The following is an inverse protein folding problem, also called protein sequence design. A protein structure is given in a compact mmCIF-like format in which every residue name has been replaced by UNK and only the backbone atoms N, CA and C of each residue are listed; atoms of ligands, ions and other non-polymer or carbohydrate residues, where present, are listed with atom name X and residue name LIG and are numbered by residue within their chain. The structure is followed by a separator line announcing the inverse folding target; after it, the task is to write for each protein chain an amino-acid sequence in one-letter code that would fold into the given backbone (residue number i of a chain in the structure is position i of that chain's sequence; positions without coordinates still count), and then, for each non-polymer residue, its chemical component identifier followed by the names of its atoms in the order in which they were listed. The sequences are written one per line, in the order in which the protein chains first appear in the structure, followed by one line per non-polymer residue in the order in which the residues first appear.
data_IF_758780241565
#
_entry.id   IF_758780241565
#
_cell.length_a   1.000
_cell.length_b   1.000
_cell.length_c   1.000
_cell.angle_alpha   90.00
_cell.angle_beta   90.00
_cell.angle_gamma   90.00
#
_symmetry.space_group_name_H-M   'P 1'
#
loop_
_entity.id
_entity.type
_entity.pdbx_description
1 polymer ?
#
# COMPACT_ATOMS: atom_id res chain seq x y z
N UNK A 1 8.62 38.87 -14.29
CA UNK A 1 9.26 38.14 -14.63
C UNK A 1 9.46 38.14 -12.66
N UNK A 2 8.48 36.28 -12.65
CA UNK A 2 7.77 36.05 -11.07
C UNK A 2 9.09 35.80 -10.51
N UNK A 3 8.91 36.36 -8.60
CA UNK A 3 10.19 36.26 -8.12
C UNK A 3 9.70 35.01 -7.25
N UNK A 4 10.64 34.05 -7.22
CA UNK A 4 10.75 32.68 -6.57
C UNK A 4 11.64 32.77 -4.68
N UNK A 5 10.56 31.83 -3.95
CA UNK A 5 10.83 32.21 -2.84
C UNK A 5 11.23 30.60 -2.35
N UNK A 6 12.75 30.82 -1.82
CA UNK A 6 13.28 29.47 -1.37
C UNK A 6 13.41 29.39 -0.08
N UNK A 7 13.45 28.16 1.03
CA UNK A 7 13.76 28.17 2.49
C UNK A 7 14.80 27.18 2.80
N UNK A 8 15.29 27.04 3.43
CA UNK A 8 16.31 25.29 4.27
C UNK A 8 15.08 24.63 4.74
N UNK A 9 15.46 23.19 4.43
CA UNK A 9 15.10 21.60 5.03
C UNK A 9 15.78 20.98 5.58
N UNK A 10 15.97 20.20 6.72
CA UNK A 10 17.04 19.51 7.08
C UNK A 10 16.47 17.76 6.99
N UNK A 11 17.37 17.17 6.26
CA UNK A 11 16.78 15.91 6.15
C UNK A 11 17.16 14.83 7.16
N UNK A 12 16.19 14.09 7.51
CA UNK A 12 17.09 13.37 9.00
C UNK A 12 17.05 11.74 8.24
N UNK A 13 17.22 11.32 7.29
CA UNK A 13 17.58 10.35 6.43
C UNK A 13 19.09 10.14 6.42
N UNK A 14 20.20 11.17 6.57
CA UNK A 14 21.73 10.55 6.48
C UNK A 14 22.59 10.35 7.71
N UNK A 15 21.37 10.42 8.64
CA UNK A 15 21.77 9.92 10.27
C UNK A 15 21.78 8.69 10.42
N UNK A 16 21.26 7.82 9.24
CA UNK A 16 21.12 5.92 9.55
C UNK A 16 21.65 5.34 8.92
N UNK A 17 22.32 5.38 7.56
CA UNK A 17 22.77 4.80 7.12
C UNK A 17 24.52 4.49 6.85
N UNK A 18 24.83 4.28 7.99
CA UNK A 18 26.55 4.15 8.43
C UNK A 18 26.94 3.08 9.52
N UNK A 19 25.87 2.12 9.20
CA UNK A 19 26.51 0.62 10.13
C UNK A 19 25.94 -0.53 9.76
N UNK A 20 26.06 -0.86 8.13
CA UNK A 20 26.04 -2.45 7.40
C UNK A 20 27.22 -2.05 6.20
N UNK A 21 28.11 -2.92 6.68
CA UNK A 21 29.43 -2.85 5.82
C UNK A 21 29.21 -3.51 4.31
N UNK A 22 29.47 -3.38 3.08
CA UNK A 22 30.04 -3.92 1.81
C UNK A 22 31.38 -3.77 1.83
N UNK A 23 32.74 -4.42 1.62
CA UNK A 23 33.95 -4.24 1.58
C UNK A 23 34.43 -3.62 0.44
N UNK A 24 35.38 -2.94 0.35
CA UNK A 24 36.12 -2.25 -1.01
C UNK A 24 36.30 -1.06 -1.08
N UNK A 25 37.16 0.20 -0.56
CA UNK A 25 37.59 0.85 -1.29
C UNK A 25 37.56 2.45 -1.48
N UNK A 26 37.61 3.41 -0.74
CA UNK A 26 37.60 4.99 -0.95
C UNK A 26 38.81 4.96 -1.46
N UNK A 27 39.26 6.17 -2.44
CA UNK A 27 40.09 7.43 -1.50
C UNK A 27 39.52 9.04 -2.11
N UNK A 28 38.75 9.98 -1.39
CA UNK A 28 39.21 10.78 -0.69
C UNK A 28 40.09 12.20 -1.35
N UNK A 29 39.86 12.98 -0.54
CA UNK A 29 40.54 14.47 -0.77
C UNK A 29 39.62 15.54 -0.98
N UNK A 30 39.48 17.04 -0.21
CA UNK A 30 39.99 17.98 0.30
C UNK A 30 39.69 19.36 0.42
N UNK A 31 39.90 20.62 1.10
CA UNK A 31 38.72 21.12 2.00
C UNK A 31 39.13 22.73 2.05
N UNK A 32 39.25 23.98 1.12
CA UNK A 32 39.39 25.18 1.25
C UNK A 32 38.76 26.15 1.12
N UNK A 33 38.10 27.07 1.58
CA UNK A 33 38.72 28.69 1.57
C UNK A 33 36.99 29.69 2.41
N UNK A 34 37.39 30.37 3.32
CA UNK A 34 36.30 31.51 3.93
C UNK A 34 35.79 32.61 3.73
N UNK A 35 35.09 33.10 4.25
CA UNK A 35 35.18 34.57 4.45
C UNK A 35 33.74 35.38 4.39
N UNK A 36 32.51 35.66 5.69
CA UNK A 36 32.20 36.89 6.22
C UNK A 36 30.90 37.71 5.59
N UNK A 37 29.77 37.68 5.83
CA UNK A 37 28.83 38.71 5.99
C UNK A 37 28.53 40.33 5.29
N UNK A 38 27.28 41.37 4.89
CA UNK A 38 25.91 40.30 5.69
C UNK A 38 24.95 40.91 3.95
N UNK A 39 24.41 40.04 4.10
CA UNK A 39 22.55 39.84 3.25
C UNK A 39 21.88 38.54 3.24
N UNK A 40 21.01 37.92 3.93
CA UNK A 40 20.48 36.77 3.81
C UNK A 40 19.35 36.46 2.98
N UNK A 41 19.89 36.08 1.87
CA UNK A 41 19.18 35.23 0.59
C UNK A 41 19.87 33.58 1.13
N UNK A 42 19.34 32.43 0.42
CA UNK A 42 19.54 31.22 0.32
C UNK A 42 20.01 31.52 -0.98
N UNK A 43 21.46 31.59 -1.09
CA UNK A 43 22.55 31.37 -1.57
C UNK A 43 23.22 29.87 -1.26
N UNK A 44 23.44 29.19 -2.68
CA UNK A 44 24.51 28.15 -2.89
C UNK A 44 25.50 27.54 -1.90
N UNK A 45 26.15 28.91 -1.44
CA UNK A 45 27.26 28.79 -0.53
C UNK A 45 27.22 29.14 1.01
N UNK A 46 25.75 29.18 1.60
CA UNK A 46 25.44 29.40 2.86
C UNK A 46 25.91 28.01 3.52
N UNK A 47 27.06 28.30 4.23
CA UNK A 47 27.70 27.54 5.47
C UNK A 47 26.68 27.44 6.38
N UNK A 48 25.75 27.81 6.85
CA UNK A 48 24.50 27.27 7.69
C UNK A 48 23.86 26.06 7.24
N UNK A 49 23.21 25.89 5.73
CA UNK A 49 22.26 24.81 5.54
C UNK A 49 23.53 23.83 4.75
N UNK A 50 24.46 24.12 4.48
CA UNK A 50 25.93 22.95 4.48
C UNK A 50 26.38 22.38 5.85
N UNK A 51 26.71 23.40 6.63
CA UNK A 51 26.93 22.32 8.25
C UNK A 51 25.97 21.48 8.59
N UNK A 52 24.20 21.31 8.19
CA UNK A 52 23.79 20.46 8.76
C UNK A 52 23.02 20.06 7.79
N UNK A 53 23.48 19.25 6.59
CA UNK A 53 22.98 18.85 5.60
C UNK A 53 21.81 18.59 5.29
N UNK A 54 21.58 20.28 4.74
CA UNK A 54 19.94 20.51 4.41
C UNK A 54 20.00 21.40 3.00
N UNK A 55 19.18 20.94 2.06
CA UNK A 55 18.81 21.37 0.59
C UNK A 55 18.00 22.49 1.02
N UNK A 56 17.71 23.59 -0.10
CA UNK A 56 16.97 24.39 -0.50
C UNK A 56 15.53 24.16 -1.29
N UNK A 57 14.88 24.11 -0.51
CA UNK A 57 13.84 23.38 -1.40
C UNK A 57 12.60 24.52 -2.03
N UNK A 58 11.63 24.02 -2.73
CA UNK A 58 9.86 25.20 -3.34
C UNK A 58 9.51 24.93 -1.79
N UNK A 59 8.80 26.26 -2.13
CA UNK A 59 7.80 26.66 -0.71
C UNK A 59 6.52 25.79 -0.41
N UNK A 60 6.63 25.35 -0.91
CA UNK A 60 5.06 24.07 -1.24
C UNK A 60 5.68 22.54 -1.32
N UNK A 61 6.65 22.28 -0.74
CA UNK A 61 7.01 20.91 -0.62
C UNK A 61 7.21 20.14 0.64
N UNK A 62 6.97 20.99 1.33
CA UNK A 62 7.39 20.65 3.03
C UNK A 62 6.23 19.58 3.36
N UNK A 63 7.01 18.64 3.50
CA UNK A 63 5.81 17.47 4.15
C UNK A 63 5.73 17.22 5.51
N UNK A 64 4.44 16.25 5.24
CA UNK A 64 3.88 16.34 6.83
C UNK A 64 5.30 15.61 7.71
N UNK A 65 4.93 16.38 9.04
CA UNK A 65 6.45 15.96 9.93
C UNK A 65 5.47 14.42 10.88
N UNK A 66 6.20 13.89 11.03
CA UNK A 66 6.03 12.67 12.33
C UNK A 66 6.87 13.55 13.38
N UNK A 67 5.44 14.07 14.66
CA UNK A 67 5.68 14.31 15.41
C UNK A 67 6.45 13.55 16.49
N UNK A 68 7.51 13.44 17.07
CA UNK A 68 8.79 12.91 17.47
C UNK A 68 8.07 13.13 19.23
N UNK A 69 6.88 12.25 19.54
CA UNK A 69 6.21 12.49 21.12
C UNK A 69 7.13 12.37 22.33
N UNK A 70 7.82 13.82 22.81
CA UNK A 70 8.21 13.74 24.26
C UNK A 70 7.62 14.15 25.44
N UNK A 71 7.72 13.98 26.18
CA UNK A 71 7.30 14.39 28.11
C UNK A 71 7.67 15.78 28.14
N UNK A 72 7.05 16.74 28.02
CA UNK A 72 7.82 18.33 28.81
C UNK A 72 7.14 19.19 29.68
N UNK A 73 7.66 19.31 30.97
CA UNK A 73 7.05 19.77 31.97
C UNK A 73 6.84 21.44 32.12
N UNK A 74 6.17 21.96 30.65
CA UNK A 74 6.42 22.92 30.62
C UNK A 74 4.69 23.62 31.39
N UNK A 75 4.30 23.21 32.23
CA UNK A 75 2.97 23.77 32.38
C UNK A 75 2.15 23.95 34.11
N UNK A 76 3.46 23.30 34.94
CA UNK A 76 3.36 23.67 36.26
C UNK A 76 3.51 24.70 36.70
N UNK A 77 1.53 25.22 37.09
CA UNK A 77 1.71 26.72 38.16
C UNK A 77 0.62 27.39 37.01
N UNK A 78 0.57 27.41 35.72
CA UNK A 78 -0.07 28.51 34.95
C UNK A 78 -1.75 28.34 35.13
N UNK A 79 -2.31 29.50 34.65
CA UNK A 79 -4.10 29.19 34.51
C UNK A 79 -4.49 28.74 33.93
N UNK A 80 -5.41 28.16 33.99
CA UNK A 80 -6.39 26.96 32.72
C UNK A 80 -6.60 27.85 31.72
N UNK A 81 -6.18 27.72 30.37
CA UNK A 81 -6.40 28.73 28.82
C UNK A 81 -4.76 29.20 28.68
N UNK A 82 -3.35 29.01 29.20
CA UNK A 82 -2.56 29.17 28.51
C UNK A 82 -1.27 27.77 28.81
N UNK A 83 -2.06 26.71 29.22
CA UNK A 83 -1.16 25.20 29.11
C UNK A 83 -1.11 25.16 27.53
N UNK A 84 0.25 24.53 27.00
CA UNK A 84 0.36 23.85 26.02
C UNK A 84 1.02 22.77 26.11
N UNK A 85 -0.21 21.57 25.69
CA UNK A 85 0.04 20.11 25.73
C UNK A 85 0.80 19.81 27.04
N UNK A 86 -0.39 19.01 27.82
CA UNK A 86 0.09 17.90 29.03
C UNK A 86 -0.80 16.87 28.26
N UNK A 87 0.50 15.83 29.06
CA UNK A 87 0.02 14.30 28.86
C UNK A 87 -0.95 14.31 29.69
N UNK A 88 -2.32 13.92 28.95
CA UNK A 88 -3.30 13.11 29.91
C UNK A 88 -3.19 11.50 30.74
N UNK A 89 -2.51 11.70 32.10
CA UNK A 89 -2.97 10.77 32.66
C UNK A 89 -3.28 11.23 33.89
N UNK A 90 -4.85 12.15 33.60
CA UNK A 90 -5.55 12.64 34.94
C UNK A 90 -5.05 11.94 36.65
N UNK A 91 -4.89 10.76 36.35
CA UNK A 91 -4.58 10.11 37.75
C UNK A 91 -2.93 9.51 38.05
N UNK A 92 -1.81 9.92 36.94
CA UNK A 92 -0.86 9.53 36.72
C UNK A 92 0.36 10.41 36.38
N UNK A 93 0.17 11.69 36.59
CA UNK A 93 0.90 13.18 36.08
C UNK A 93 2.27 13.08 36.90
N UNK A 94 2.92 12.19 37.65
CA UNK A 94 3.93 11.92 38.96
C UNK A 94 4.95 11.14 38.25
N UNK A 95 4.13 10.29 36.80
CA UNK A 95 5.31 9.14 36.23
C UNK A 95 5.68 9.87 35.36
N UNK A 96 5.53 10.88 34.67
CA UNK A 96 6.18 11.78 33.71
C UNK A 96 7.50 12.06 33.57
N UNK A 97 8.09 11.83 33.60
CA UNK A 97 9.61 12.06 34.00
C UNK A 97 10.19 12.71 32.61
N UNK A 98 11.36 13.62 33.28
CA UNK A 98 11.66 14.33 31.78
C UNK A 98 12.28 13.30 30.46
N UNK A 99 11.74 13.03 29.43
CA UNK A 99 12.33 11.85 28.34
C UNK A 99 11.57 11.17 28.70
N UNK A 100 10.82 10.36 29.02
CA UNK A 100 9.87 9.05 28.82
C UNK A 100 9.11 9.49 27.81
N UNK A 101 8.52 8.41 26.85
CA UNK A 101 7.29 8.86 25.64
C UNK A 101 6.17 8.44 26.55
N UNK A 102 4.90 9.07 25.59
CA UNK A 102 3.73 9.02 26.66
C UNK A 102 3.03 7.82 26.65
N UNK A 103 3.95 6.94 25.82
CA UNK A 103 2.75 5.33 25.30
C UNK A 103 3.68 4.83 26.37
N UNK A 104 5.08 4.92 26.96
CA UNK A 104 5.63 4.09 28.23
C UNK A 104 4.98 4.66 29.55
N UNK A 105 4.90 5.50 29.37
CA UNK A 105 4.44 6.08 30.75
C UNK A 105 2.56 5.95 30.83
N UNK A 106 2.16 5.20 30.35
CA UNK A 106 0.50 5.00 29.96
C UNK A 106 -0.23 5.80 29.85
N UNK A 107 -0.10 6.86 29.41
CA UNK A 107 -0.88 8.07 28.56
C UNK A 107 -0.71 7.94 27.30
N UNK A 108 -1.70 8.62 26.80
CA UNK A 108 -2.18 9.27 25.58
C UNK A 108 -2.11 10.24 25.35
N UNK A 109 -1.97 10.88 24.22
CA UNK A 109 -1.52 12.33 23.98
C UNK A 109 -2.83 12.59 22.94
N UNK A 110 -3.86 12.89 23.70
CA UNK A 110 -5.10 13.69 22.54
C UNK A 110 -4.49 15.07 22.69
N UNK A 111 -3.79 15.21 20.92
CA UNK A 111 -3.59 16.87 20.35
C UNK A 111 -3.75 16.82 18.82
N UNK A 112 -4.79 18.14 18.33
CA UNK A 112 -4.40 18.46 16.87
C UNK A 112 -5.65 18.25 15.75
N UNK A 113 -5.46 16.80 15.11
CA UNK A 113 -6.05 16.71 14.54
C UNK A 113 -8.01 17.16 14.57
N UNK A 114 -8.27 16.82 15.37
CA UNK A 114 -9.96 17.95 16.06
C UNK A 114 -9.41 19.40 16.04
N UNK A 115 -8.81 20.13 15.55
CA UNK A 115 -8.58 21.62 15.67
C UNK A 115 -7.91 22.04 14.73
N UNK A 116 -7.67 20.99 13.12
CA UNK A 116 -7.59 21.27 11.92
C UNK A 116 -9.36 21.13 11.25
N UNK A 117 -9.76 19.62 11.90
CA UNK A 117 -10.93 19.41 11.32
C UNK A 117 -12.41 20.52 11.79
N UNK A 118 -12.25 21.20 12.89
CA UNK A 118 -13.22 22.01 13.38
C UNK A 118 -12.57 23.33 12.95
N UNK A 119 -12.30 24.17 12.11
CA UNK A 119 -12.46 25.51 12.07
C UNK A 119 -13.12 26.03 10.40
N UNK A 120 -14.07 25.94 10.77
CA UNK A 120 -15.22 27.12 9.67
C UNK A 120 -16.44 26.37 9.64
N UNK A 121 -17.59 27.41 9.25
CA UNK A 121 -18.70 26.86 8.49
C UNK A 121 -18.35 26.36 7.17
N UNK A 122 -18.68 24.44 7.10
CA UNK A 122 -18.42 23.62 5.69
C UNK A 122 -17.66 22.81 6.28
N UNK A 123 -17.05 22.08 7.60
CA UNK A 123 -16.06 21.39 7.57
C UNK A 123 -14.92 20.80 6.88
N UNK A 124 -14.46 22.13 6.33
CA UNK A 124 -13.24 22.22 5.74
C UNK A 124 -12.57 21.93 6.29
N UNK A 125 -11.13 20.74 6.12
CA UNK A 125 -10.12 20.30 6.59
C UNK A 125 -9.00 21.03 6.26
N UNK A 126 -8.56 21.41 7.33
CA UNK A 126 -7.11 21.92 7.39
C UNK A 126 -5.76 21.59 6.97
N UNK A 127 -5.10 21.71 6.58
CA UNK A 127 -3.38 20.92 6.77
C UNK A 127 -2.77 21.37 7.66
N UNK A 128 -1.93 20.63 8.91
CA UNK A 128 -0.98 20.73 10.09
C UNK A 128 0.63 20.97 9.08
N UNK A 129 0.88 21.99 9.63
CA UNK A 129 2.11 22.57 8.97
C UNK A 129 3.45 22.94 10.09
N UNK A 130 4.64 22.87 9.97
CA UNK A 130 5.37 22.64 10.74
C UNK A 130 5.60 24.15 11.40
N UNK A 131 6.55 24.42 12.45
CA UNK A 131 6.78 25.76 13.00
C UNK A 131 7.72 26.60 11.97
N UNK A 132 7.42 27.63 11.37
CA UNK A 132 8.08 28.29 10.51
C UNK A 132 7.80 28.63 9.39
N UNK A 133 7.05 28.12 9.00
CA UNK A 133 6.20 27.46 7.46
C UNK A 133 5.45 28.35 7.25
N UNK A 134 5.49 29.66 6.06
CA UNK A 134 4.49 29.99 5.57
C UNK A 134 2.88 29.04 5.24
N UNK A 135 1.82 29.87 5.26
CA UNK A 135 0.44 29.67 4.95
C UNK A 135 0.42 30.54 3.68
N UNK A 136 -0.53 29.44 2.51
CA UNK A 136 -0.86 30.61 1.27
C UNK A 136 -2.57 31.07 1.87
N UNK A 137 -2.99 30.59 2.98
CA UNK A 137 -4.23 31.01 3.28
C UNK A 137 -4.27 31.28 4.96
N UNK A 138 -5.29 31.27 5.90
CA UNK A 138 -5.39 31.51 6.90
C UNK A 138 -4.73 31.02 8.07
N UNK A 139 -3.49 31.11 8.58
CA UNK A 139 -3.36 30.36 9.50
C UNK A 139 -3.59 30.33 10.69
N UNK A 140 -4.47 29.38 11.49
CA UNK A 140 -4.96 29.25 13.09
C UNK A 140 -3.71 28.14 13.92
N UNK A 141 -2.69 28.50 14.15
CA UNK A 141 -1.46 27.88 15.32
C UNK A 141 -0.52 27.12 13.98
N UNK A 142 -0.91 25.76 14.41
CA UNK A 142 -0.68 24.73 13.04
C UNK A 142 -1.43 24.37 12.08
N UNK A 143 -2.70 25.12 11.72
CA UNK A 143 -3.14 24.57 10.53
C UNK A 143 -3.17 25.92 9.50
N UNK A 144 -2.98 25.21 8.62
CA UNK A 144 -3.35 25.92 7.43
C UNK A 144 -4.73 26.21 6.53
N UNK A 145 -5.71 27.09 6.83
CA UNK A 145 -6.83 26.46 5.76
C UNK A 145 -7.30 28.04 4.43
N UNK A 146 -7.27 27.22 3.93
CA UNK A 146 -7.72 28.03 2.59
C UNK A 146 -8.40 29.21 2.47
N UNK A 147 -8.09 30.58 1.99
CA UNK A 147 -8.76 31.66 1.71
C UNK A 147 -9.98 31.92 1.17
N UNK A 148 -10.02 30.83 -0.01
CA UNK A 148 -10.88 31.62 -1.20
C UNK A 148 -12.31 30.86 -1.11
N UNK A 149 -12.72 30.51 -0.07
CA UNK A 149 -14.26 30.12 0.18
C UNK A 149 -14.45 31.54 1.22
N UNK A 150 -14.85 32.52 -0.02
CA UNK A 150 -15.82 33.32 0.08
C UNK A 150 -17.46 33.04 -0.19
N UNK A 151 -18.20 33.24 1.05
CA UNK A 151 -19.66 33.54 0.77
C UNK A 151 -20.55 33.26 -0.58
N UNK A 152 -20.67 32.68 -1.33
CA UNK A 152 -21.54 32.64 -2.78
C UNK A 152 -22.71 32.19 -2.12
N UNK A 153 -23.54 33.30 -1.95
CA UNK A 153 -25.42 32.93 -2.09
C UNK A 153 -25.49 33.65 -3.45
N UNK A 154 -25.39 32.16 -4.01
CA UNK A 154 -26.28 32.20 -5.40
C UNK A 154 -27.90 32.26 -6.01
N UNK A 155 -28.61 32.91 -5.85
CA UNK A 155 -29.32 32.91 -6.40
C UNK A 155 -30.23 31.60 -7.41
N UNK A 156 -31.16 31.14 -7.39
CA UNK A 156 -31.84 29.67 -8.24
C UNK A 156 -32.24 30.57 -9.10
N UNK A 157 -31.99 30.26 -10.47
CA UNK A 157 -31.74 30.01 -11.94
C UNK A 157 -32.13 28.98 -12.06
N UNK A 158 -33.64 28.53 -12.62
CA UNK A 158 -34.36 27.33 -12.46
C UNK A 158 -33.80 27.15 -14.35
N UNK A 159 -32.56 26.11 -14.37
CA UNK A 159 -32.56 25.22 -15.65
C UNK A 159 -32.35 24.03 -15.31
N UNK A 160 -33.79 23.41 -16.07
CA UNK A 160 -33.91 22.16 -15.80
C UNK A 160 -32.73 21.52 -16.33
N UNK A 161 -31.11 21.01 -15.93
CA UNK A 161 -30.30 20.06 -15.95
C UNK A 161 -30.66 18.49 -15.11
N UNK A 162 -31.17 18.27 -15.91
CA UNK A 162 -31.00 16.09 -15.59
C UNK A 162 -29.63 15.64 -14.51
N UNK A 163 -29.38 16.78 -13.84
CA UNK A 163 -28.38 16.32 -13.16
C UNK A 163 -28.61 14.64 -11.90
N UNK A 164 -28.11 14.08 -12.71
CA UNK A 164 -27.95 12.69 -12.38
C UNK A 164 -27.08 12.56 -11.11
N UNK A 165 -27.68 12.47 -9.54
CA UNK A 165 -27.41 12.81 -7.99
C UNK A 165 -26.15 11.89 -8.20
N UNK A 166 -24.28 12.45 -7.81
CA UNK A 166 -23.78 11.67 -7.84
C UNK A 166 -24.10 10.84 -6.89
N UNK A 167 -23.38 9.51 -7.13
CA UNK A 167 -23.89 7.95 -7.01
C UNK A 167 -23.15 7.86 -5.52
N UNK A 168 -23.00 8.28 -4.58
CA UNK A 168 -22.29 8.65 -3.34
C UNK A 168 -21.67 7.12 -2.67
N UNK A 169 -21.91 5.94 -3.49
CA UNK A 169 -22.08 4.81 -3.00
C UNK A 169 -21.15 3.71 -3.83
N UNK A 170 -20.84 2.68 -3.33
CA UNK A 170 -19.96 2.22 -4.25
C UNK A 170 -21.13 0.78 -4.11
N UNK A 171 -21.43 -0.40 -5.31
CA UNK A 171 -21.74 -1.64 -5.48
C UNK A 171 -21.02 -2.73 -5.06
N UNK A 172 -21.22 -3.93 -4.35
CA UNK A 172 -20.39 -4.93 -4.22
C UNK A 172 -21.38 -6.25 -4.09
N UNK A 173 -21.08 -6.81 -4.62
CA UNK A 173 -22.08 -8.08 -5.27
C UNK A 173 -23.77 -7.84 -4.76
N UNK A 174 -24.24 -6.64 -5.35
CA UNK A 174 -25.30 -6.02 -5.21
C UNK A 174 -25.64 -5.04 -4.01
N UNK A 175 -24.84 -5.19 -2.60
CA UNK A 175 -24.74 -4.19 -1.61
C UNK A 175 -23.64 -2.76 -1.74
N UNK A 176 -24.42 -2.17 -1.21
CA UNK A 176 -24.00 -0.87 -1.32
C UNK A 176 -23.44 -0.07 -0.30
N UNK A 177 -22.49 0.16 -0.55
CA UNK A 177 -21.10 0.80 0.40
C UNK A 177 -21.32 2.61 0.43
N UNK A 178 -21.29 3.01 1.45
CA UNK A 178 -20.92 4.29 0.87
C UNK A 178 -19.73 5.29 0.73
N UNK A 179 -19.57 6.29 0.64
CA UNK A 179 -18.42 6.88 0.41
C UNK A 179 -17.09 6.35 1.41
N UNK A 180 -16.31 6.81 1.29
CA UNK A 180 -14.94 6.05 1.88
C UNK A 180 -15.00 5.16 3.08
N UNK A 181 -16.21 4.09 2.60
CA UNK A 181 -15.91 2.73 3.31
C UNK A 181 -14.76 2.13 2.32
N UNK A 182 -13.81 1.53 3.28
CA UNK A 182 -13.09 0.42 3.25
C UNK A 182 -13.89 -1.11 3.67
N UNK A 183 -13.03 -1.77 2.45
CA UNK A 183 -13.45 -3.24 2.10
C UNK A 183 -12.08 -3.58 2.19
N UNK A 184 -12.02 -4.72 3.48
CA UNK A 184 -10.79 -5.16 3.98
C UNK A 184 -10.95 -7.26 3.67
N UNK A 185 -12.31 -7.52 3.16
CA UNK A 185 -12.66 -9.24 3.18
C UNK A 185 -11.70 -9.50 1.82
N UNK A 186 -10.89 -8.87 1.03
CA UNK A 186 -10.16 -9.26 0.29
C UNK A 186 -8.20 -8.99 0.44
N UNK A 187 -7.49 -9.92 -0.14
CA UNK A 187 -6.21 -9.30 -0.05
C UNK A 187 -5.49 -8.34 -0.95
N UNK A 188 -6.36 -6.98 -1.28
CA UNK A 188 -5.91 -5.96 -1.57
C UNK A 188 -7.52 -4.76 -0.83
N UNK A 189 -6.92 -3.92 -0.16
CA UNK A 189 -7.59 -3.37 0.22
C UNK A 189 -8.42 -1.79 -0.37
N UNK A 190 -10.08 -2.74 -0.75
CA UNK A 190 -11.14 -1.29 -1.92
C UNK A 190 -11.42 -0.25 -0.81
N UNK A 191 -11.77 1.16 -1.48
CA UNK A 191 -11.93 2.38 -0.78
C UNK A 191 -13.21 2.49 -1.89
N UNK A 192 -14.82 2.44 -1.12
CA UNK A 192 -15.35 3.36 -2.01
C UNK A 192 -15.32 5.00 -1.84
N UNK A 193 -15.08 5.37 -3.35
CA UNK A 193 -14.73 7.12 -3.57
C UNK A 193 -15.60 7.43 -4.53
N UNK A 194 -16.73 7.90 -4.29
CA UNK A 194 -17.74 8.79 -4.99
C UNK A 194 -18.67 7.64 -6.12
N UNK A 195 -18.60 6.66 -5.53
CA UNK A 195 -19.27 5.34 -6.58
C UNK A 195 -18.56 4.57 -7.70
N UNK A 196 -17.19 4.76 -6.68
CA UNK A 196 -15.96 3.66 -7.75
C UNK A 196 -15.34 3.15 -6.60
N UNK A 197 -14.45 1.48 -7.23
CA UNK A 197 -14.02 1.05 -6.29
C UNK A 197 -12.35 1.79 -6.47
N UNK A 198 -12.18 1.95 -5.70
CA UNK A 198 -10.34 2.79 -5.86
C UNK A 198 -9.52 1.55 -5.35
N UNK A 199 -8.09 1.33 -5.49
CA UNK A 199 -7.09 -0.03 -4.69
C UNK A 199 -6.86 0.90 -4.25
N UNK A 200 -6.84 0.69 -2.18
CA UNK A 200 -6.21 1.28 -1.30
C UNK A 200 -5.27 0.60 -0.60
N UNK A 201 -4.33 0.06 -1.93
CA UNK A 201 -2.87 -0.68 -1.41
C UNK A 201 -2.65 -2.29 -0.99
N UNK A 202 -2.23 -2.54 -1.06
CA UNK A 202 -1.64 -4.10 -0.49
C UNK A 202 -1.80 -3.68 1.05
N UNK A 203 -2.73 -4.42 2.13
CA UNK A 203 -2.30 -4.32 3.29
C UNK A 203 -1.12 -5.18 3.94
N UNK A 204 -0.71 -5.89 3.40
CA UNK A 204 0.87 -6.28 3.48
C UNK A 204 0.56 -8.14 3.75
N UNK A 205 1.61 -8.57 4.22
CA UNK A 205 1.82 -10.14 4.52
C UNK A 205 0.86 -10.35 5.62
N UNK A 206 0.49 -9.55 6.55
CA UNK A 206 -0.37 -9.51 7.57
C UNK A 206 -2.13 -10.43 7.11
N UNK A 207 -2.30 -10.10 5.79
CA UNK A 207 -3.58 -10.38 5.62
C UNK A 207 -3.71 -11.58 4.57
N UNK A 208 -2.47 -11.74 3.73
CA UNK A 208 -2.55 -12.50 2.77
C UNK A 208 -1.11 -13.41 1.99
N UNK A 209 -0.63 -14.45 2.50
CA UNK A 209 0.25 -15.13 1.93
C UNK A 209 0.65 -15.29 0.17
N UNK A 210 1.34 -14.95 0.11
CA UNK A 210 1.97 -14.84 -1.55
C UNK A 210 2.81 -16.32 -1.59
N UNK A 211 2.12 -16.96 -2.94
CA UNK A 211 2.82 -17.54 -3.61
C UNK A 211 3.31 -17.15 -5.05
N UNK A 212 5.08 -17.25 -5.02
CA UNK A 212 5.16 -16.42 -6.21
C UNK A 212 6.17 -17.57 -7.15
N UNK A 213 5.64 -17.59 -8.25
CA UNK A 213 6.15 -18.02 -9.71
C UNK A 213 7.15 -16.60 -10.14
N UNK A 214 8.18 -16.90 -10.68
CA UNK A 214 9.19 -16.07 -11.08
C UNK A 214 9.71 -16.55 -12.25
N UNK A 215 10.05 -16.37 -13.61
CA UNK A 215 10.00 -16.67 -14.93
C UNK A 215 11.32 -16.90 -15.26
N UNK A 216 11.99 -16.06 -14.85
CA UNK A 216 13.48 -15.66 -15.02
C UNK A 216 14.31 -16.64 -14.72
N UNK A 217 13.87 -17.06 -13.15
CA UNK A 217 14.50 -17.80 -12.25
C UNK A 217 14.25 -19.06 -11.90
N UNK A 218 13.01 -19.45 -13.07
CA UNK A 218 12.21 -20.74 -12.97
C UNK A 218 12.05 -21.49 -11.55
N UNK A 219 12.21 -20.30 -10.71
CA UNK A 219 11.56 -20.48 -9.00
C UNK A 219 10.41 -20.45 -8.55
N UNK A 220 9.56 -21.12 -7.95
CA UNK A 220 8.54 -21.23 -7.09
C UNK A 220 8.57 -20.94 -5.52
N UNK A 221 8.66 -19.72 -4.83
CA UNK A 221 7.82 -20.15 -3.47
C UNK A 221 6.77 -20.21 -3.21
N UNK A 222 6.34 -21.17 -2.12
CA UNK A 222 5.22 -21.95 -1.75
C UNK A 222 4.84 -21.12 -0.96
N UNK A 223 3.30 -21.54 0.01
CA UNK A 223 3.22 -20.27 0.46
C UNK A 223 3.39 -20.37 2.33
N UNK A 224 4.38 -22.01 2.33
CA UNK A 224 4.99 -22.30 3.44
C UNK A 224 6.33 -21.48 3.59
N UNK A 225 6.83 -20.56 2.27
CA UNK A 225 8.27 -20.12 1.61
C UNK A 225 9.59 -21.63 1.72
N UNK A 226 8.70 -22.61 1.40
CA UNK A 226 9.42 -23.77 0.54
C UNK A 226 9.96 -22.80 -0.99
N UNK A 227 11.48 -22.98 -1.66
CA UNK A 227 11.60 -22.88 -2.49
C UNK A 227 11.79 -24.13 -3.49
N UNK A 228 10.83 -23.92 -4.57
CA UNK A 228 11.13 -25.22 -5.18
C UNK A 228 12.04 -24.55 -6.70
N UNK A 229 12.28 -25.14 -7.61
CA UNK A 229 13.30 -24.86 -8.75
C UNK A 229 12.40 -25.57 -9.52
N UNK A 230 11.17 -25.96 -10.31
CA UNK A 230 10.58 -25.89 -11.61
C UNK A 230 11.84 -26.25 -12.38
N UNK A 231 11.24 -26.99 -13.21
CA UNK A 231 11.67 -27.41 -14.53
C UNK A 231 10.73 -28.41 -15.25
N UNK A 232 9.83 -28.21 -15.54
CA UNK A 232 8.54 -28.87 -16.65
C UNK A 232 9.05 -28.63 -17.98
N UNK A 233 10.01 -29.41 -18.59
CA UNK A 233 10.00 -28.98 -20.36
C UNK A 233 8.76 -29.47 -21.45
N UNK A 234 7.37 -29.64 -20.72
CA UNK A 234 6.44 -29.52 -21.33
C UNK A 234 5.31 -28.39 -21.13
N UNK A 235 5.10 -27.72 -22.24
CA UNK A 235 4.24 -26.64 -22.97
C UNK A 235 2.89 -26.87 -22.22
N UNK A 236 2.19 -26.69 -21.04
CA UNK A 236 1.40 -27.49 -20.08
C UNK A 236 0.65 -26.20 -19.87
N UNK A 237 -0.43 -26.04 -19.13
CA UNK A 237 -0.93 -25.27 -18.03
C UNK A 237 -0.59 -26.15 -16.35
N UNK A 238 -0.74 -25.51 -15.77
CA UNK A 238 -0.45 -25.52 -14.05
C UNK A 238 -1.52 -25.58 -13.09
N UNK A 239 -1.70 -25.90 -12.34
CA UNK A 239 -2.22 -25.50 -11.08
C UNK A 239 -1.00 -25.07 -10.32
N UNK A 240 -1.32 -23.90 -9.90
CA UNK A 240 -0.67 -22.74 -9.35
C UNK A 240 -1.15 -23.04 -7.77
N UNK A 241 -2.50 -22.76 -7.76
CA UNK A 241 -3.66 -22.72 -6.19
C UNK A 241 -4.85 -23.86 -7.32
N UNK A 242 -5.46 -24.55 -6.27
CA UNK A 242 -6.92 -25.14 -6.57
C UNK A 242 -7.45 -25.47 -5.39
N UNK A 243 -8.52 -25.93 -5.38
CA UNK A 243 -9.32 -26.58 -3.73
C UNK A 243 -8.44 -27.69 -3.88
N UNK A 244 -7.49 -28.19 -2.65
CA UNK A 244 -7.26 -29.24 -2.13
C UNK A 244 -6.33 -29.82 -3.68
N UNK A 245 -6.38 -31.42 -3.37
CA UNK A 245 -5.85 -32.15 -4.32
C UNK A 245 -6.76 -32.73 -5.70
N UNK A 246 -8.41 -31.68 -5.74
CA UNK A 246 -9.51 -31.99 -6.32
C UNK A 246 -8.80 -32.15 -8.25
N UNK A 247 -9.84 -32.87 -9.01
CA UNK A 247 -9.13 -32.97 -10.71
C UNK A 247 -10.26 -31.94 -10.93
N UNK A 248 -11.59 -31.84 -10.31
CA UNK A 248 -12.69 -31.06 -10.68
C UNK A 248 -12.32 -29.91 -9.12
N UNK A 249 -11.71 -28.71 -9.37
CA UNK A 249 -11.52 -27.84 -8.23
C UNK A 249 -12.67 -26.71 -8.39
N UNK A 250 -13.01 -26.61 -7.68
CA UNK A 250 -14.52 -25.71 -7.14
C UNK A 250 -13.86 -24.10 -7.55
N UNK A 251 -12.57 -23.84 -7.20
CA UNK A 251 -11.88 -22.64 -7.18
C UNK A 251 -10.08 -22.84 -7.55
N UNK A 252 -9.20 -21.95 -8.56
CA UNK A 252 -8.10 -22.43 -9.15
C UNK A 252 -7.68 -21.12 -10.15
N UNK A 253 -5.93 -21.34 -10.02
CA UNK A 253 -5.64 -20.79 -10.83
C UNK A 253 -4.52 -21.56 -11.84
N UNK A 254 -4.94 -21.74 -13.04
CA UNK A 254 -3.82 -22.14 -13.75
C UNK A 254 -3.38 -21.32 -14.60
N UNK A 255 -1.73 -20.88 -14.31
CA UNK A 255 -0.52 -20.53 -15.49
C UNK A 255 -0.38 -21.29 -16.78
N UNK A 256 -0.65 -21.00 -18.01
CA UNK A 256 0.52 -21.91 -19.12
C UNK A 256 2.18 -20.87 -19.22
N UNK A 257 2.41 -21.23 -18.27
CA UNK A 257 4.48 -20.76 -17.95
C UNK A 257 5.10 -21.63 -18.92
N UNK A 258 5.53 -20.57 -19.84
CA UNK A 258 6.58 -20.99 -20.58
C UNK A 258 5.75 -21.92 -22.21
N UNK A 259 5.32 -21.36 -22.13
CA UNK A 259 3.91 -20.88 -23.21
C UNK A 259 4.11 -19.88 -23.71
N UNK A 260 4.42 -19.89 -25.14
CA UNK A 260 3.63 -18.25 -25.94
C UNK A 260 3.01 -18.75 -26.57
N UNK A 261 1.61 -17.87 -26.60
CA UNK A 261 1.41 -16.57 -25.25
C UNK A 261 1.31 -17.20 -24.15
N UNK A 262 1.83 -16.29 -22.89
CA UNK A 262 1.60 -16.89 -21.88
C UNK A 262 -0.12 -16.62 -21.49
N UNK A 263 -0.73 -17.40 -20.91
CA UNK A 263 -2.44 -17.68 -20.32
C UNK A 263 -2.42 -17.51 -19.23
N UNK A 264 -3.79 -17.29 -18.48
CA UNK A 264 -3.85 -17.55 -17.10
C UNK A 264 -5.87 -17.62 -17.32
N UNK A 265 -5.63 -18.89 -16.49
CA UNK A 265 -7.30 -19.24 -16.12
C UNK A 265 -7.43 -18.94 -14.52
N UNK A 266 -8.45 -18.12 -14.06
CA UNK A 266 -8.80 -17.61 -12.92
C UNK A 266 -9.94 -18.27 -12.90
N UNK A 267 -10.41 -18.76 -11.75
CA UNK A 267 -11.88 -19.49 -10.88
C UNK A 267 -12.02 -19.14 -9.37
N UNK A 268 -13.54 -18.45 -9.21
CA UNK A 268 -13.42 -18.32 -7.88
C UNK A 268 -14.77 -19.69 -7.67
N UNK A 269 -15.05 -19.71 -6.62
CA UNK A 269 -15.90 -20.75 -6.18
C UNK A 269 -17.45 -20.40 -6.68
N UNK A 270 -18.33 -21.35 -7.38
CA UNK A 270 -19.54 -21.15 -8.13
C UNK A 270 -19.83 -20.02 -8.83
N UNK A 271 -18.88 -19.45 -9.70
CA UNK A 271 -18.55 -18.54 -10.58
C UNK A 271 -17.78 -19.19 -12.67
N UNK A 272 -18.28 -18.69 -13.02
CA UNK A 272 -17.60 -18.86 -14.35
C UNK A 272 -15.98 -18.42 -14.24
N UNK A 273 -15.59 -19.76 -15.33
CA UNK A 273 -13.72 -19.47 -15.29
C UNK A 273 -13.59 -17.80 -15.93
N UNK A 274 -12.76 -17.14 -15.52
CA UNK A 274 -11.97 -15.84 -16.04
C UNK A 274 -10.79 -16.24 -16.86
N UNK A 275 -10.34 -16.36 -18.31
CA UNK A 275 -9.48 -16.68 -19.13
C UNK A 275 -8.45 -15.54 -19.66
N UNK A 276 -7.77 -15.59 -19.71
CA UNK A 276 -6.79 -14.44 -20.57
C UNK A 276 -5.89 -15.06 -21.04
N UNK A 277 -5.72 -15.36 -22.80
CA UNK A 277 -4.90 -16.32 -23.94
C UNK A 277 -3.59 -15.39 -23.81
N UNK A 278 -3.81 -14.75 -23.90
CA UNK A 278 -2.20 -13.41 -23.78
C UNK A 278 -1.95 -12.72 -22.50
N UNK A 279 -1.32 -12.65 -21.30
CA UNK A 279 -1.01 -11.73 -20.29
C UNK A 279 -0.35 -10.32 -20.84
N UNK A 280 0.23 -10.58 -21.38
CA UNK A 280 0.50 -9.51 -22.76
C UNK A 280 -0.17 -8.09 -22.52
N UNK A 281 -1.31 -9.07 -23.35
CA UNK A 281 -2.43 -8.03 -23.76
C UNK A 281 -3.63 -8.05 -23.02
N UNK A 282 -3.69 -7.33 -22.72
CA UNK A 282 -5.10 -6.85 -21.52
C UNK A 282 -6.50 -6.79 -22.01
N UNK A 283 -6.49 -7.11 -23.07
CA UNK A 283 -7.70 -7.02 -24.56
C UNK A 283 -7.92 -8.65 -24.42
N UNK A 284 -7.29 -9.52 -24.32
CA UNK A 284 -6.79 -11.12 -24.21
C UNK A 284 -7.96 -11.70 -23.23
N UNK A 285 -8.18 -10.81 -22.20
CA UNK A 285 -9.56 -11.90 -21.22
C UNK A 285 -10.70 -12.18 -21.52
N UNK A 286 -11.36 -12.59 -21.00
CA UNK A 286 -12.93 -13.10 -21.27
C UNK A 286 -13.60 -11.51 -20.75
N UNK A 287 -13.43 -10.90 -20.39
CA UNK A 287 -13.78 -10.11 -19.29
C UNK A 287 -13.75 -8.74 -19.90
N UNK A 288 -13.01 -8.88 -21.11
CA UNK A 288 -12.48 -7.55 -22.05
C UNK A 288 -11.42 -6.99 -21.31
N UNK A 289 -11.08 -5.55 -21.43
CA UNK A 289 -9.92 -4.52 -21.08
C UNK A 289 -9.87 -4.40 -19.47
N UNK A 290 -8.56 -5.10 -18.91
CA UNK A 290 -8.40 -4.93 -17.39
C UNK A 290 -8.23 -3.30 -17.29
N UNK A 291 -8.60 -2.32 -16.78
CA UNK A 291 -8.51 -0.94 -15.97
C UNK A 291 -7.60 -0.75 -15.21
N UNK A 292 -7.71 0.48 -14.93
CA UNK A 292 -6.39 0.72 -13.62
C UNK A 292 -7.06 1.00 -12.48
N UNK A 293 -8.83 0.86 -12.88
CA UNK A 293 -9.50 1.19 -11.77
C UNK A 293 -10.27 -0.35 -11.61
N UNK A 294 -10.30 -0.50 -10.35
CA UNK A 294 -11.13 -2.23 -9.87
C UNK A 294 -12.57 -1.59 -10.27
N UNK A 295 -12.39 -2.88 -10.92
CA UNK A 295 -14.03 -2.89 -11.76
C UNK A 295 -14.40 -4.36 -11.43
N UNK A 296 -15.67 -5.22 -10.76
CA UNK A 296 -16.59 -5.79 -10.13
C UNK A 296 -16.85 -6.68 -11.67
N UNK A 297 -16.24 -7.38 -12.00
CA UNK A 297 -16.48 -8.22 -13.07
C UNK A 297 -17.20 -9.62 -13.50
N UNK A 298 -17.20 -9.97 -11.61
CA UNK A 298 -18.30 -11.21 -11.55
C UNK A 298 -18.67 -10.42 -9.91
N UNK A 299 -19.53 -11.48 -9.63
CA UNK A 299 -19.55 -11.17 -8.10
C UNK A 299 -18.82 -11.14 -7.10
N UNK A 300 -18.58 -9.90 -6.79
CA UNK A 300 -17.28 -10.62 -5.28
C UNK A 300 -15.93 -10.99 -6.10
N UNK A 301 -15.73 -10.69 -7.63
CA UNK A 301 -14.16 -10.63 -8.12
C UNK A 301 -14.46 -9.45 -8.79
N UNK A 302 -13.20 -9.11 -8.50
CA UNK A 302 -12.65 -7.81 -9.11
C UNK A 302 -11.49 -7.45 -10.25
N UNK A 303 -11.02 -6.79 -11.00
CA UNK A 303 -10.09 -6.95 -12.05
C UNK A 303 -9.80 -5.68 -12.14
N UNK A 304 -8.29 -5.05 -12.52
CA UNK A 304 -7.71 -3.97 -12.34
C UNK A 304 -6.17 -4.34 -12.48
N UNK A 305 -5.81 -3.10 -12.96
CA UNK A 305 -4.69 -3.22 -12.99
C UNK A 305 -3.46 -2.47 -12.12
N UNK A 306 -2.35 -2.67 -11.50
CA UNK A 306 -1.52 -1.99 -10.64
C UNK A 306 -0.03 -1.86 -10.74
N UNK A 307 0.81 -0.84 -11.11
CA UNK A 307 2.53 -0.92 -10.92
C UNK A 307 2.47 -2.16 -12.52
N UNK A 308 1.68 -1.96 -13.45
CA UNK A 308 1.58 -2.78 -14.86
C UNK A 308 1.66 -3.99 -14.64
N UNK A 309 1.05 -4.72 -13.12
CA UNK A 309 0.66 -6.26 -12.97
C UNK A 309 -1.00 -5.89 -13.25
N UNK A 310 -1.49 -6.95 -14.43
CA UNK A 310 -2.62 -7.51 -13.95
C UNK A 310 -3.32 -8.40 -12.77
N UNK A 311 -4.01 -8.18 -12.17
CA UNK A 311 -5.02 -8.29 -10.84
C UNK A 311 -6.32 -9.07 -10.64
N UNK A 312 -6.16 -10.10 -10.85
CA UNK A 312 -7.98 -10.71 -10.36
C UNK A 312 -7.87 -10.98 -8.83
N UNK A 313 -9.27 -10.54 -8.45
CA UNK A 313 -8.92 -10.25 -6.72
C UNK A 313 -10.37 -11.14 -6.52
N UNK A 314 -10.49 -12.35 -5.75
CA UNK A 314 -11.98 -12.83 -5.17
C UNK A 314 -11.76 -13.00 -3.76
N UNK A 315 -12.78 -13.45 -2.90
CA UNK A 315 -12.57 -13.60 -1.42
C UNK A 315 -11.38 -14.81 -1.66
N UNK A 316 -11.67 -15.75 -1.70
CA UNK A 316 -10.79 -17.24 -1.73
C UNK A 316 -9.46 -17.17 -1.87
N UNK A 317 -9.16 -16.33 -3.51
CA UNK A 317 -7.84 -16.00 -3.80
C UNK A 317 -7.58 -14.83 -4.96
N UNK A 318 -6.57 -14.51 -4.89
CA UNK A 318 -6.47 -13.57 -5.78
C UNK A 318 -5.01 -14.22 -6.15
N UNK A 319 -4.94 -13.49 -7.82
CA UNK A 319 -3.64 -13.45 -8.17
C UNK A 319 -3.01 -12.03 -8.70
N UNK A 320 -1.45 -11.97 -8.89
CA UNK A 320 -1.30 -10.86 -9.90
C UNK A 320 -0.43 -11.29 -11.07
N UNK A 321 -0.36 -10.85 -12.15
CA UNK A 321 0.41 -11.71 -12.62
C UNK A 321 1.01 -10.00 -14.15
N UNK A 322 1.67 -10.58 -14.87
CA UNK A 322 2.23 -10.14 -16.01
C UNK A 322 3.41 -11.12 -17.01
N UNK A 323 3.48 -10.83 -18.26
CA UNK A 323 4.67 -11.98 -18.66
C UNK A 323 5.63 -12.22 -17.72
N UNK A 324 6.65 -12.11 -16.64
CA UNK A 324 7.45 -12.48 -15.88
C UNK A 324 6.97 -13.20 -14.40
N UNK A 325 6.00 -12.46 -14.26
CA UNK A 325 5.42 -13.28 -12.92
C UNK A 325 4.35 -13.55 -12.44
N UNK A 326 3.62 -14.72 -12.39
CA UNK A 326 2.51 -14.90 -11.73
C UNK A 326 2.83 -14.95 -9.98
N UNK A 327 1.72 -13.96 -9.39
CA UNK A 327 2.27 -14.04 -7.88
C UNK A 327 0.44 -14.30 -7.15
N UNK A 328 -0.43 -15.86 -6.41
CA UNK A 328 -1.33 -16.04 -5.94
C UNK A 328 -0.96 -15.52 -4.28
N UNK A 329 -2.05 -15.04 -4.30
CA UNK A 329 -2.52 -14.51 -2.75
C UNK A 329 -3.33 -15.43 -2.36
N UNK A 330 -3.57 -15.88 -0.87
CA UNK A 330 -4.70 -16.53 0.01
C UNK A 330 -4.89 -16.00 0.95
N UNK A 331 -6.25 -15.93 1.60
CA UNK A 331 -5.93 -15.00 3.12
C UNK A 331 -5.75 -15.85 4.12
N UNK A 332 -4.79 -15.40 4.87
CA UNK A 332 -4.26 -15.80 5.92
C UNK A 332 -5.54 -16.98 7.40
N UNK A 333 -6.60 -16.58 6.90
CA UNK A 333 -7.18 -17.79 7.51
C UNK A 333 -7.57 -19.34 6.77
N UNK A 334 -6.99 -19.01 5.56
CA UNK A 334 -7.31 -20.54 4.58
C UNK A 334 -5.60 -21.42 5.52
N UNK A 335 -5.07 -20.72 6.32
CA UNK A 335 -3.71 -21.50 6.85
C UNK A 335 -4.12 -22.85 7.85
N UNK A 336 -3.47 -23.85 6.99
CA UNK A 336 -4.04 -25.57 8.20
C UNK A 336 -5.58 -25.28 8.09
N UNK A 337 -6.46 -24.99 6.61
CA UNK A 337 -7.59 -25.31 6.42
C UNK A 337 -7.84 -26.56 5.55
N UNK A 338 -6.96 -27.21 5.09
CA UNK A 338 -6.53 -28.68 4.08
C UNK A 338 -7.37 -28.50 2.76
N UNK A 339 -7.93 -27.05 2.24
CA UNK A 339 -8.88 -26.73 1.21
C UNK A 339 -7.70 -26.57 0.03
N UNK A 340 -6.14 -26.05 0.36
CA UNK A 340 -5.41 -25.41 -0.53
C UNK A 340 -4.50 -26.44 -1.09
N UNK A 341 -4.56 -26.64 -2.55
CA UNK A 341 -3.46 -27.65 -3.09
C UNK A 341 -2.42 -26.65 -4.29
N UNK A 342 -1.80 -27.16 -5.03
CA UNK A 342 -1.68 -26.58 -6.20
C UNK A 342 0.40 -26.91 -5.95
N UNK A 343 0.92 -26.00 -6.87
CA UNK A 343 2.38 -26.11 -6.81
C UNK A 343 2.60 -24.56 -5.82
N UNK A 344 1.60 -24.32 -5.28
CA UNK A 344 2.07 -23.21 -4.15
C UNK A 344 2.07 -23.94 -2.43
N UNK A 345 1.69 -25.54 -2.91
CA UNK A 345 1.80 -25.93 -1.51
C UNK A 345 0.27 -26.12 -0.86
N UNK A 346 0.18 -26.26 0.12
CA UNK A 346 -1.09 -27.10 1.07
C UNK A 346 -0.94 -25.65 2.19
N UNK A 347 -0.19 -25.14 2.62
CA UNK A 347 -0.46 -23.96 3.38
C UNK A 347 -0.94 -24.33 5.15
N UNK A 348 0.02 -25.39 5.50
CA UNK A 348 0.00 -25.91 6.78
C UNK A 348 1.20 -25.52 7.87
N UNK A 349 2.31 -24.44 7.33
CA UNK A 349 3.15 -24.20 8.04
C UNK A 349 4.68 -25.60 7.96
N UNK A 350 4.36 -26.81 7.24
CA UNK A 350 5.34 -27.58 6.74
C UNK A 350 6.04 -27.53 5.55
N UNK A 351 7.06 -26.94 5.45
CA UNK A 351 7.49 -26.57 4.05
C UNK A 351 7.92 -28.07 3.60
N UNK A 352 8.02 -28.98 4.20
CA UNK A 352 8.77 -29.92 4.00
C UNK A 352 7.93 -31.09 2.59
N UNK A 353 6.41 -30.56 3.35
CA UNK A 353 5.19 -31.76 2.62
C UNK A 353 4.51 -30.43 1.11
N UNK A 354 5.01 -29.42 1.43
CA UNK A 354 4.85 -28.78 0.18
C UNK A 354 5.48 -29.51 -1.52
N UNK A 355 6.39 -30.37 -1.17
CA UNK A 355 6.95 -31.33 -2.32
C UNK A 355 6.41 -32.66 -2.37
N UNK A 356 4.90 -32.48 -2.56
CA UNK A 356 4.11 -33.41 -2.47
C UNK A 356 3.32 -33.52 -3.96
N UNK A 357 3.66 -34.52 -4.85
CA UNK A 357 3.01 -35.25 -5.55
C UNK A 357 1.32 -34.95 -6.00
N UNK A 358 0.01 -34.11 -6.59
CA UNK A 358 -0.82 -34.42 -6.52
C UNK A 358 -1.89 -35.13 -5.99
N UNK A 359 -0.96 -36.57 -5.67
CA UNK A 359 -2.00 -37.62 -4.97
C UNK A 359 -1.26 -37.62 -3.67
N UNK A 360 -0.72 -36.39 -2.92
CA UNK A 360 -0.40 -36.12 -1.50
C UNK A 360 1.29 -37.24 -1.27
N UNK A 361 1.75 -38.05 -2.15
CA UNK A 361 2.40 -38.80 -2.47
C UNK A 361 3.84 -37.62 -1.83
N UNK A 362 5.00 -37.56 -1.22
CA UNK A 362 6.08 -36.96 -1.23
C UNK A 362 6.64 -37.30 -2.44
N UNK A 363 7.80 -36.49 -2.75
CA UNK A 363 8.79 -36.51 -3.78
C UNK A 363 9.85 -35.13 -3.43
N UNK A 364 11.12 -35.62 -3.64
CA UNK A 364 11.85 -35.01 -4.16
C UNK A 364 12.39 -34.41 -5.37
N UNK A 365 11.57 -34.94 -6.04
CA UNK A 365 11.66 -34.70 -7.95
C UNK A 365 10.88 -34.18 -8.11
N UNK A 366 11.49 -32.66 -8.32
CA UNK A 366 10.62 -31.08 -8.84
C UNK A 366 9.51 -31.14 -9.60
N UNK A 367 10.31 -32.31 -11.40
CA UNK A 367 9.60 -32.59 -12.12
C UNK A 367 8.78 -33.02 -12.03
N UNK A 368 8.68 -34.55 -11.10
CA UNK A 368 7.55 -35.49 -11.52
C UNK A 368 6.48 -34.62 -10.45
N UNK A 369 6.68 -33.57 -9.47
CA UNK A 369 5.70 -32.53 -8.49
C UNK A 369 5.49 -31.73 -9.78
N UNK A 370 5.77 -31.02 -10.20
CA UNK A 370 5.57 -29.81 -12.06
C UNK A 370 3.94 -30.21 -12.38
N UNK A 371 5.01 -31.99 -12.51
CA UNK A 371 3.89 -32.47 -13.97
C UNK A 371 2.74 -33.10 -13.29
N UNK A 372 2.71 -33.77 -12.02
CA UNK A 372 1.48 -33.95 -11.45
C UNK A 372 0.41 -33.04 -10.99
N UNK A 373 0.53 -31.81 -11.36
CA UNK A 373 -0.36 -30.98 -11.15
C UNK A 373 -1.15 -30.27 -12.72
N UNK A 374 0.01 -30.70 -13.79
CA UNK A 374 -0.25 -30.06 -15.00
C UNK A 374 -1.73 -30.38 -15.28
N UNK A 375 -2.85 -29.49 -15.77
CA UNK A 375 -3.72 -29.66 -16.31
C UNK A 375 -3.75 -29.40 -17.88
N UNK A 376 -4.80 -30.14 -17.97
CA UNK A 376 -5.15 -30.25 -19.69
C UNK A 376 -4.58 -31.37 -20.33
N UNK A 377 -4.01 -31.96 -21.25
CA UNK A 377 -3.23 -32.37 -22.33
C UNK A 377 -1.75 -31.58 -23.02
N UNK A 378 -0.76 -32.12 -21.87
CA UNK A 378 0.56 -31.95 -22.33
C UNK A 378 0.72 -33.09 -23.43
#
# INVERSE_FOLDING_TARGET
SAITWRTCAINDADYRSYKYRYPYGVPNLDPTLNAYTPNRQCRRTNEWCSRFGGECVQADTCGTVELRWKCSNQGAGKPPGKRKCVCCAKKQAWKCKKKTECKKAGGFCTFKKTACDAVGPGNTIGNLIKGGCKCRGKKKGHCCVPTDLADTTSTSTTTTMTTTEPKLSCSLNGTMYPHDHIDLNYCYTLRCDNGTWLNAGFPGPSRCMPCAIVEDYKMIQTFDLNLLVPYSQKNCSFSSLQESNSTTPSYYIYPSMFLEPISVEYKEAGLDAITCTDVSDTNSCSIGVISDIPQEVQPGVFAFTYNGLSIFMGKTLSVQFNNESFISYIPMTSKNSGTIGGFCGNYNGDKDDDKALRDGTPSINVMAITESWAVGTC
#
